data_IF_228995283706
#
_entry.id   IF_228995283706
#
_cell.length_a   1.000
_cell.length_b   1.000
_cell.length_c   1.000
_cell.angle_alpha   90.00
_cell.angle_beta   90.00
_cell.angle_gamma   90.00
#
_symmetry.space_group_name_H-M   'P 1'
#
loop_
_entity.id
_entity.type
_entity.pdbx_description
1 polymer ?
#
# COMPACT_ATOMS: atom_id res chain seq x y z
N UNK A 1 4.64 3.13 -24.11
CA UNK A 1 5.36 3.97 -23.36
C UNK A 1 6.89 3.26 -22.95
N UNK A 2 7.44 3.82 -23.15
CA UNK A 2 9.42 3.56 -22.60
C UNK A 2 9.42 3.63 -20.75
N UNK A 3 9.58 2.47 -20.34
CA UNK A 3 9.84 2.22 -18.86
C UNK A 3 11.43 2.62 -18.46
N UNK A 4 11.46 3.29 -17.23
CA UNK A 4 12.89 3.79 -16.71
C UNK A 4 12.84 3.13 -15.46
N UNK A 5 13.51 2.53 -14.64
CA UNK A 5 13.73 2.51 -13.59
C UNK A 5 15.07 3.04 -12.90
N UNK A 6 14.52 3.87 -11.83
CA UNK A 6 16.00 4.70 -11.28
C UNK A 6 15.67 4.78 -9.30
N UNK A 7 16.83 4.56 -8.98
CA UNK A 7 16.97 4.85 -7.16
C UNK A 7 17.43 5.78 -7.15
N UNK A 8 16.70 6.56 -6.30
CA UNK A 8 17.47 7.33 -4.76
C UNK A 8 18.48 6.74 -4.02
N UNK A 9 19.45 7.05 -3.61
CA UNK A 9 20.84 5.83 -2.78
C UNK A 9 20.54 7.20 -2.02
N UNK A 10 20.85 6.94 -0.65
CA UNK A 10 20.80 7.17 1.19
C UNK A 10 22.28 6.81 1.21
N UNK A 11 22.62 7.39 2.55
CA UNK A 11 23.46 6.88 3.55
C UNK A 11 22.77 7.04 4.69
N UNK A 12 23.32 5.92 6.04
CA UNK A 12 22.40 6.44 7.12
C UNK A 12 22.55 7.74 7.87
N UNK A 13 22.91 8.75 7.52
CA UNK A 13 23.09 10.19 7.48
C UNK A 13 21.77 10.74 7.33
N UNK A 14 21.22 10.29 6.07
CA UNK A 14 20.37 10.68 5.47
C UNK A 14 20.58 11.74 4.18
N UNK A 15 22.04 11.16 3.81
CA UNK A 15 22.48 12.17 2.54
C UNK A 15 22.19 11.71 0.93
N UNK A 16 21.66 12.19 -0.05
CA UNK A 16 21.68 11.50 -1.16
C UNK A 16 22.84 11.52 -1.76
N UNK A 17 22.90 10.45 -2.27
CA UNK A 17 24.36 10.06 -3.40
C UNK A 17 23.25 10.15 -4.82
N UNK A 18 24.16 11.23 -5.74
CA UNK A 18 23.78 11.19 -7.14
C UNK A 18 24.83 11.97 -7.95
N UNK A 19 25.19 11.58 -9.17
CA UNK A 19 26.09 11.59 -10.34
C UNK A 19 25.79 12.80 -10.96
N UNK A 20 26.57 13.18 -11.56
CA UNK A 20 27.19 14.60 -12.74
C UNK A 20 27.07 13.73 -13.90
N UNK A 21 26.49 14.29 -14.53
CA UNK A 21 26.05 13.34 -16.16
C UNK A 21 27.70 14.03 -16.96
N UNK A 22 28.05 13.63 -17.84
CA UNK A 22 28.23 13.63 -19.00
C UNK A 22 28.61 15.24 -19.73
N UNK A 23 29.77 15.99 -19.60
CA UNK A 23 29.33 17.14 -20.39
C UNK A 23 29.71 16.78 -22.00
N UNK A 24 29.18 15.75 -22.77
CA UNK A 24 28.92 15.27 -24.03
C UNK A 24 28.47 16.59 -24.92
N UNK A 25 28.17 16.93 -26.45
CA UNK A 25 27.43 17.66 -27.07
C UNK A 25 27.01 16.28 -27.85
N UNK A 26 25.26 16.84 -27.85
CA UNK A 26 24.31 15.64 -28.03
C UNK A 26 23.51 14.86 -27.29
N UNK A 27 24.64 15.03 -25.93
CA UNK A 27 23.52 13.96 -24.66
C UNK A 27 22.68 14.98 -24.46
N UNK A 28 21.47 14.33 -23.68
CA UNK A 28 20.26 15.52 -23.27
C UNK A 28 20.50 15.33 -21.53
N UNK A 29 20.60 16.93 -21.24
CA UNK A 29 20.97 17.18 -19.64
C UNK A 29 22.28 16.96 -19.44
N UNK A 30 22.95 17.76 -20.31
CA UNK A 30 24.50 17.75 -20.23
C UNK A 30 24.85 18.46 -18.70
N UNK A 31 25.79 17.69 -18.28
CA UNK A 31 26.39 18.58 -16.84
C UNK A 31 25.43 18.78 -15.70
N UNK A 32 24.11 17.93 -15.87
CA UNK A 32 23.03 17.78 -14.52
C UNK A 32 23.39 16.87 -13.56
N UNK A 33 22.97 17.14 -12.43
CA UNK A 33 22.79 15.89 -11.34
C UNK A 33 21.83 14.91 -11.77
N UNK A 34 21.84 13.71 -11.57
CA UNK A 34 20.91 12.60 -11.88
C UNK A 34 20.32 11.47 -10.73
N UNK A 35 20.22 10.47 -10.65
CA UNK A 35 20.07 8.90 -10.28
C UNK A 35 20.53 8.32 -11.17
N UNK A 36 20.72 7.57 -10.20
CA UNK A 36 21.26 5.89 -10.93
C UNK A 36 20.33 4.92 -11.40
N UNK A 37 19.95 4.69 -12.48
CA UNK A 37 19.09 3.66 -13.93
C UNK A 37 18.99 4.21 -14.68
N UNK A 38 18.28 3.58 -15.70
CA UNK A 38 18.10 3.17 -16.90
C UNK A 38 17.08 2.69 -17.26
N UNK A 39 16.91 2.13 -18.66
CA UNK A 39 15.66 1.91 -19.63
C UNK A 39 15.46 0.62 -19.42
N UNK A 40 14.08 0.07 -19.30
CA UNK A 40 13.84 -1.16 -18.70
C UNK A 40 13.84 -2.27 -20.11
N UNK A 41 14.52 -2.95 -20.49
CA UNK A 41 14.87 -3.98 -21.62
C UNK A 41 13.63 -4.19 -22.20
N UNK A 42 13.51 -5.03 -23.08
CA UNK A 42 12.34 -6.20 -23.94
C UNK A 42 12.20 -7.45 -23.01
N UNK A 43 11.38 -7.59 -22.38
CA UNK A 43 11.13 -9.09 -21.13
C UNK A 43 11.83 -8.86 -19.83
N UNK A 44 12.32 -7.69 -19.39
CA UNK A 44 12.97 -7.36 -18.22
C UNK A 44 12.13 -6.68 -17.23
N UNK A 45 12.21 -6.78 -16.08
CA UNK A 45 11.26 -6.37 -15.04
C UNK A 45 11.29 -5.07 -14.68
N UNK A 46 11.03 -4.25 -13.77
CA UNK A 46 11.34 -3.00 -13.75
C UNK A 46 12.71 -3.02 -12.74
N UNK A 47 12.72 -3.79 -11.07
CA UNK A 47 13.67 -4.23 -10.82
C UNK A 47 14.51 -4.64 -10.88
N UNK A 48 14.48 -5.88 -12.02
CA UNK A 48 16.04 -6.43 -12.60
C UNK A 48 16.58 -5.37 -13.55
N UNK A 49 15.38 -4.09 -14.02
CA UNK A 49 16.35 -3.30 -14.32
C UNK A 49 16.84 -2.38 -13.59
N UNK A 50 16.38 -2.06 -12.46
CA UNK A 50 17.29 -1.89 -11.22
C UNK A 50 18.31 -1.70 -10.80
N UNK A 51 18.49 -2.98 -10.69
CA UNK A 51 19.60 -4.16 -10.02
C UNK A 51 20.29 -3.46 -11.18
N UNK A 52 19.87 -3.91 -12.61
CA UNK A 52 20.88 -4.04 -13.31
C UNK A 52 22.27 -2.84 -13.63
N UNK A 53 20.88 -1.82 -13.79
CA UNK A 53 21.85 -0.39 -14.08
C UNK A 53 22.46 -0.26 -12.69
N UNK A 54 22.13 -0.27 -11.65
CA UNK A 54 22.77 0.41 -10.31
C UNK A 54 24.30 -0.54 -10.31
N UNK A 55 23.80 -1.97 -10.76
CA UNK A 55 25.10 -2.39 -11.04
C UNK A 55 26.30 -2.12 -12.11
N UNK A 56 25.81 -1.71 -13.03
CA UNK A 56 26.59 -0.97 -14.11
C UNK A 56 27.13 0.32 -14.19
N UNK A 57 26.52 0.94 -13.42
CA UNK A 57 26.97 2.53 -13.00
C UNK A 57 27.55 2.94 -11.63
N UNK A 58 27.47 1.64 -10.84
CA UNK A 58 27.78 1.91 -9.51
C UNK A 58 29.41 0.65 -8.96
N UNK A 59 28.80 -0.28 -9.83
CA UNK A 59 29.10 -1.92 -9.44
C UNK A 59 29.10 -1.90 -7.52
N UNK A 60 27.85 -2.15 -7.37
CA UNK A 60 27.34 -2.37 -6.63
C UNK A 60 26.27 -3.12 -6.64
N UNK A 61 25.88 -4.31 -5.40
CA UNK A 61 24.66 -5.42 -5.59
C UNK A 61 23.64 -4.55 -4.48
N UNK A 62 22.69 -4.50 -4.93
CA UNK A 62 21.33 -3.42 -4.09
C UNK A 62 20.85 -5.08 -3.24
N UNK A 63 20.85 -5.06 -1.65
CA UNK A 63 20.56 -6.36 -1.10
C UNK A 63 19.04 -5.77 -0.70
N UNK A 64 18.97 -4.54 -0.68
CA UNK A 64 17.25 -3.96 -0.06
C UNK A 64 16.63 -2.43 -0.71
N UNK A 65 16.14 -2.82 -1.11
CA UNK A 65 15.19 -1.14 -1.89
C UNK A 65 13.70 -0.98 -1.73
N UNK A 66 13.24 -0.38 -2.07
CA UNK A 66 11.80 0.13 -1.96
C UNK A 66 11.45 0.89 -3.22
N UNK A 67 10.12 0.61 -3.45
CA UNK A 67 9.46 1.32 -4.35
C UNK A 67 9.25 2.64 -4.05
N UNK A 68 9.11 3.94 -4.75
CA UNK A 68 8.87 5.11 -4.07
C UNK A 68 7.71 5.60 -4.52
N UNK A 69 7.89 5.88 -6.26
CA UNK A 69 6.76 6.36 -6.93
C UNK A 69 7.11 5.78 -8.43
N UNK A 70 5.98 5.97 -8.96
CA UNK A 70 5.74 6.37 -10.39
C UNK A 70 5.41 7.50 -11.21
N UNK A 71 6.32 8.14 -11.69
CA UNK A 71 5.86 9.60 -12.72
C UNK A 71 5.99 8.92 -14.15
N UNK A 72 4.86 9.85 -15.00
CA UNK A 72 4.45 10.04 -16.17
C UNK A 72 5.44 11.26 -16.74
N UNK A 73 6.63 11.07 -17.08
CA UNK A 73 7.10 11.96 -17.99
C UNK A 73 6.36 12.66 -19.64
N UNK A 74 5.89 13.47 -19.21
CA UNK A 74 5.37 13.77 -20.47
C UNK A 74 6.89 14.71 -21.44
N UNK A 75 6.66 13.65 -22.98
CA UNK A 75 7.68 14.83 -23.27
C UNK A 75 8.23 15.92 -23.91
N UNK A 76 9.13 16.29 -23.75
CA UNK A 76 9.34 18.11 -24.51
C UNK A 76 10.82 17.78 -25.77
N UNK A 77 11.12 18.57 -25.94
CA UNK A 77 12.27 19.08 -27.10
C UNK A 77 13.31 18.37 -26.94
N UNK A 78 13.46 17.87 -24.66
CA UNK A 78 14.98 17.37 -24.68
C UNK A 78 14.76 16.16 -24.02
N UNK A 79 13.44 15.22 -23.31
CA UNK A 79 13.27 14.18 -23.19
C UNK A 79 12.18 13.27 -23.65
N UNK A 80 12.07 12.73 -24.28
CA UNK A 80 11.27 11.50 -24.62
C UNK A 80 10.18 10.86 -23.83
N UNK A 81 8.49 10.87 -23.90
CA UNK A 81 7.84 10.39 -23.03
C UNK A 81 8.21 9.10 -22.35
N UNK A 82 7.83 9.14 -21.05
CA UNK A 82 8.05 7.83 -20.68
C UNK A 82 7.70 7.52 -19.16
N UNK A 83 8.00 6.17 -18.79
CA UNK A 83 7.18 6.13 -17.26
C UNK A 83 8.55 6.01 -16.54
N UNK A 84 8.61 6.69 -15.36
CA UNK A 84 10.25 6.48 -14.34
C UNK A 84 9.21 5.66 -12.96
N UNK A 85 9.93 4.74 -12.79
CA UNK A 85 9.83 3.75 -11.59
C UNK A 85 10.63 4.51 -10.48
N UNK A 86 10.81 4.80 -9.30
CA UNK A 86 11.63 5.50 -8.77
C UNK A 86 11.27 4.23 -7.14
N UNK A 87 12.60 4.17 -6.92
CA UNK A 87 12.71 2.89 -6.26
C UNK A 87 13.70 4.36 -4.78
N UNK A 88 13.91 3.51 -3.74
CA UNK A 88 14.97 4.22 -2.70
C UNK A 88 15.36 2.92 -2.17
N UNK A 89 17.07 3.05 -2.18
CA UNK A 89 17.70 2.17 -1.30
C UNK A 89 18.29 2.99 -0.48
N UNK A 90 18.99 2.28 0.58
CA UNK A 90 19.82 2.98 1.80
C UNK A 90 21.27 2.05 1.49
N UNK A 91 22.30 2.96 1.30
CA UNK A 91 24.10 1.67 1.12
C UNK A 91 25.06 2.95 2.44
N UNK A 92 25.63 1.76 2.98
CA UNK A 92 26.47 2.00 4.14
C UNK A 92 28.09 1.82 3.12
N UNK A 93 27.96 2.61 2.19
CA UNK A 93 29.39 2.39 1.43
C UNK A 93 29.88 4.15 1.42
N UNK A 94 30.94 4.41 1.98
CA UNK A 94 31.43 5.97 1.68
C UNK A 94 31.92 6.08 0.48
N UNK A 95 31.54 7.62 -0.07
CA UNK A 95 31.72 7.76 -1.73
C UNK A 95 33.34 7.39 -2.39
N UNK A 96 34.01 7.26 -1.70
CA UNK A 96 35.90 6.45 -2.28
C UNK A 96 35.66 5.10 -2.72
N UNK A 97 34.68 4.52 -1.44
CA UNK A 97 34.46 3.04 -2.17
C UNK A 97 33.94 2.34 -3.07
N UNK A 98 32.66 4.26 -4.04
CA UNK A 98 32.04 3.21 -5.03
C UNK A 98 32.74 3.73 -6.11
N UNK A 99 32.34 2.82 -7.09
CA UNK A 99 33.27 3.57 -8.80
C UNK A 99 31.93 3.76 -9.42
N UNK A 100 32.18 5.40 -10.42
CA UNK A 100 31.21 5.56 -11.10
C UNK A 100 31.54 5.09 -12.63
N UNK A 101 30.76 4.28 -13.06
CA UNK A 101 31.69 4.16 -14.73
C UNK A 101 30.96 5.12 -15.60
N UNK A 102 29.44 5.69 -15.48
CA UNK A 102 28.93 6.33 -16.26
C UNK A 102 28.58 8.02 -15.48
N UNK A 103 29.40 9.08 -16.30
CA UNK A 103 29.14 10.62 -15.51
C UNK A 103 30.26 11.06 -15.15
N UNK A 104 30.55 12.01 -14.89
CA UNK A 104 31.99 12.81 -14.26
C UNK A 104 31.82 12.73 -12.96
N UNK A 105 31.19 12.49 -12.01
CA UNK A 105 31.33 12.69 -10.62
C UNK A 105 30.11 12.48 -10.15
N UNK A 106 30.80 12.14 -8.77
CA UNK A 106 29.99 11.41 -7.41
C UNK A 106 29.91 11.99 -6.38
N UNK A 107 28.93 12.41 -5.64
CA UNK A 107 28.64 12.72 -4.69
C UNK A 107 27.34 13.07 -3.77
N UNK A 108 27.72 12.50 -2.10
CA UNK A 108 26.70 12.80 -0.74
C UNK A 108 26.45 14.54 -1.07
N UNK A 109 25.05 14.30 -0.65
CA UNK A 109 24.28 15.55 -0.70
C UNK A 109 23.40 15.38 0.29
N UNK A 110 23.96 16.91 1.52
CA UNK A 110 22.92 16.88 2.26
C UNK A 110 21.59 17.33 1.61
N UNK A 111 20.14 17.34 2.58
CA UNK A 111 18.80 17.80 2.06
C UNK A 111 18.58 19.18 1.56
N UNK A 112 19.93 20.26 2.57
CA UNK A 112 19.80 21.37 2.37
C UNK A 112 20.24 21.63 1.54
N UNK A 113 21.37 21.44 0.50
CA UNK A 113 22.06 21.36 -0.22
C UNK A 113 21.86 21.88 -1.77
N UNK A 114 20.56 20.41 -1.64
CA UNK A 114 19.78 19.84 -3.37
C UNK A 114 19.39 21.00 -3.91
N UNK A 115 18.51 21.84 -3.23
CA UNK A 115 17.69 22.63 -3.91
C UNK A 115 19.04 23.62 -4.34
N UNK A 116 19.80 24.19 -4.52
CA UNK A 116 20.76 24.28 -5.54
C UNK A 116 20.92 23.59 -6.64
N UNK A 117 21.09 22.41 -6.71
CA UNK A 117 21.69 21.64 -7.37
C UNK A 117 20.59 22.03 -9.22
N UNK A 118 21.17 21.25 -10.22
CA UNK A 118 20.56 21.55 -11.40
C UNK A 118 20.08 19.98 -11.90
N UNK A 119 19.00 20.04 -12.08
CA UNK A 119 18.61 18.37 -12.06
C UNK A 119 18.14 17.76 -13.28
N UNK A 120 18.69 16.63 -14.19
CA UNK A 120 18.01 16.43 -15.45
C UNK A 120 16.17 15.83 -15.35
N UNK A 121 15.84 17.01 -16.34
CA UNK A 121 14.14 16.30 -16.47
C UNK A 121 13.40 16.57 -15.21
N UNK A 122 12.69 15.96 -14.81
CA UNK A 122 11.83 15.74 -13.58
C UNK A 122 12.47 15.53 -12.30
N UNK A 123 13.77 15.65 -12.12
CA UNK A 123 14.31 14.62 -11.29
C UNK A 123 14.82 15.51 -9.64
N UNK A 124 14.65 16.89 -9.93
CA UNK A 124 14.52 17.82 -9.30
C UNK A 124 13.25 17.98 -8.28
N UNK A 125 12.14 17.72 -9.18
CA UNK A 125 10.72 17.05 -8.89
C UNK A 125 10.63 16.21 -7.32
N UNK A 126 11.15 15.05 -8.40
CA UNK A 126 11.29 13.42 -7.36
C UNK A 126 12.02 13.30 -6.42
N UNK A 127 13.40 14.33 -6.63
CA UNK A 127 13.95 14.08 -5.42
C UNK A 127 13.39 15.27 -4.12
N UNK A 128 13.02 16.48 -4.59
CA UNK A 128 11.90 17.17 -3.53
C UNK A 128 10.58 16.86 -2.97
N UNK A 129 9.97 15.78 -3.90
CA UNK A 129 9.04 15.06 -3.13
C UNK A 129 9.62 13.76 -2.21
N UNK A 130 10.58 12.86 -2.94
CA UNK A 130 11.11 12.45 -1.68
C UNK A 130 11.67 13.09 -0.27
N UNK A 131 12.65 14.25 -0.48
CA UNK A 131 12.66 15.13 0.70
C UNK A 131 11.63 15.58 1.63
N UNK A 132 10.81 15.38 1.33
CA UNK A 132 9.29 15.81 2.38
C UNK A 132 8.56 14.90 2.63
N UNK A 133 9.32 13.34 1.66
CA UNK A 133 8.17 12.15 2.82
C UNK A 133 9.40 11.34 3.34
N UNK A 134 10.32 12.05 2.98
CA UNK A 134 11.77 10.35 3.86
C UNK A 134 12.16 11.17 5.22
N UNK A 135 12.19 10.44 6.07
CA UNK A 135 12.02 10.43 7.18
C UNK A 135 13.21 9.56 7.54
N UNK A 136 14.61 9.78 7.94
CA UNK A 136 15.71 8.81 7.76
C UNK A 136 15.70 7.86 9.37
N UNK A 137 14.81 8.97 10.19
CA UNK A 137 14.91 8.26 12.11
C UNK A 137 13.41 7.20 11.83
N UNK A 138 12.97 7.39 10.71
CA UNK A 138 11.16 6.78 10.81
C UNK A 138 11.58 5.29 10.72
N UNK A 139 11.55 4.51 11.45
CA UNK A 139 11.76 2.67 11.18
C UNK A 139 10.96 2.41 9.91
N UNK A 140 10.95 1.60 8.94
CA UNK A 140 10.27 0.92 7.97
C UNK A 140 8.97 -0.15 8.34
N UNK A 141 7.69 1.00 7.50
CA UNK A 141 6.55 0.40 8.22
C UNK A 141 6.10 -0.80 7.68
N UNK A 142 5.25 -1.57 8.06
CA UNK A 142 4.60 -3.16 8.25
C UNK A 142 3.96 -2.25 6.77
N UNK A 143 4.45 -3.61 5.69
CA UNK A 143 3.36 -3.82 4.62
C UNK A 143 2.63 -4.95 4.34
N UNK A 144 1.43 -4.65 5.00
CA UNK A 144 0.28 -5.57 4.98
C UNK A 144 0.35 -6.06 3.38
N UNK A 145 0.22 -7.49 3.35
CA UNK A 145 -0.21 -7.94 1.96
C UNK A 145 -2.18 -7.88 1.89
N UNK A 146 -2.86 -7.43 2.81
CA UNK A 146 -4.16 -7.57 2.71
C UNK A 146 -4.39 -7.74 4.27
N UNK A 147 -5.42 -7.46 3.95
CA UNK A 147 -7.13 -8.04 5.35
C UNK A 147 -6.97 -9.83 5.42
N UNK A 148 -6.06 -10.36 6.55
CA UNK A 148 -6.25 -12.08 5.96
C UNK A 148 -7.32 -12.28 7.05
N UNK A 149 -7.88 -12.36 7.88
CA UNK A 149 -8.80 -12.80 8.53
C UNK A 149 -9.45 -10.86 9.40
N UNK A 150 -10.95 -11.38 9.70
CA UNK A 150 -11.36 -10.63 10.93
C UNK A 150 -11.87 -11.12 11.48
N UNK A 151 -11.41 -11.33 13.59
CA UNK A 151 -11.84 -12.18 14.26
C UNK A 151 -13.16 -11.63 15.06
N UNK A 152 -14.47 -12.32 15.03
CA UNK A 152 -15.53 -11.69 15.70
C UNK A 152 -15.87 -13.37 16.71
N UNK A 153 -16.55 -12.76 18.12
CA UNK A 153 -16.29 -13.58 19.31
C UNK A 153 -18.17 -13.31 18.91
N UNK A 154 -19.25 -14.95 18.84
CA UNK A 154 -20.34 -14.73 19.38
C UNK A 154 -20.63 -15.54 20.56
N UNK A 155 -21.78 -14.54 21.08
CA UNK A 155 -22.46 -14.85 22.14
C UNK A 155 -23.47 -16.59 21.92
N UNK A 156 -23.72 -16.96 20.56
CA UNK A 156 -24.27 -18.25 20.33
C UNK A 156 -23.98 -18.36 18.92
N UNK A 157 -22.74 -19.23 18.73
CA UNK A 157 -22.42 -19.42 17.75
C UNK A 157 -23.36 -20.11 16.94
N UNK A 158 -24.62 -20.63 16.88
CA UNK A 158 -25.23 -21.43 15.89
C UNK A 158 -26.29 -20.37 15.34
N UNK A 159 -26.61 -18.85 16.18
CA UNK A 159 -27.23 -17.92 15.91
C UNK A 159 -26.58 -16.43 14.95
N UNK A 160 -25.08 -16.91 15.41
CA UNK A 160 -24.25 -15.92 14.46
C UNK A 160 -23.59 -16.88 13.55
N UNK A 161 -23.72 -18.27 13.35
CA UNK A 161 -23.44 -18.29 12.10
C UNK A 161 -24.21 -18.54 11.17
N UNK A 162 -25.45 -18.88 11.66
CA UNK A 162 -26.40 -18.66 10.79
C UNK A 162 -27.17 -17.18 10.09
N UNK A 163 -26.94 -16.12 10.76
CA UNK A 163 -26.77 -15.05 10.66
C UNK A 163 -25.66 -14.57 9.47
N UNK A 164 -24.52 -14.88 9.67
CA UNK A 164 -23.25 -14.64 8.91
C UNK A 164 -23.67 -15.19 7.15
N UNK A 165 -23.91 -16.68 7.27
CA UNK A 165 -24.21 -17.48 6.28
C UNK A 165 -25.21 -17.37 5.53
N UNK A 166 -26.74 -17.00 5.99
CA UNK A 166 -28.01 -16.56 5.32
C UNK A 166 -28.27 -15.58 5.22
N UNK A 167 -27.80 -14.52 6.18
CA UNK A 167 -28.31 -12.89 6.18
C UNK A 167 -27.14 -12.33 4.87
N UNK A 168 -26.22 -12.66 5.48
CA UNK A 168 -24.68 -12.12 4.83
C UNK A 168 -24.22 -12.41 3.53
N UNK A 169 -24.79 -13.70 3.56
CA UNK A 169 -24.52 -14.78 2.19
C UNK A 169 -23.28 -15.34 2.23
N UNK A 170 -22.14 -15.19 3.44
CA UNK A 170 -20.73 -15.65 3.74
C UNK A 170 -20.46 -17.44 3.57
N UNK A 171 -19.91 -17.89 3.10
CA UNK A 171 -19.69 -19.39 2.79
C UNK A 171 -18.66 -19.85 3.92
N UNK A 172 -19.42 -21.09 4.33
CA UNK A 172 -18.41 -21.39 5.43
C UNK A 172 -17.50 -22.56 4.65
N UNK A 173 -16.63 -22.16 4.72
CA UNK A 173 -15.37 -23.11 5.08
C UNK A 173 -14.99 -24.49 5.47
N UNK A 174 -15.00 -23.94 7.04
CA UNK A 174 -14.44 -25.03 8.06
C UNK A 174 -15.12 -24.47 9.29
N UNK A 175 -15.52 -25.63 10.02
CA UNK A 175 -16.36 -25.42 11.29
C UNK A 175 -15.16 -26.75 12.25
N UNK A 176 -15.27 -26.36 13.66
CA UNK A 176 -14.87 -27.18 14.52
C UNK A 176 -15.11 -26.70 16.03
N UNK A 177 -15.32 -27.45 16.77
CA UNK A 177 -15.37 -27.58 18.13
C UNK A 177 -14.31 -27.84 18.48
N UNK A 178 -13.98 -26.77 19.38
CA UNK A 178 -12.51 -27.16 20.10
C UNK A 178 -12.50 -27.37 21.85
N UNK A 179 -12.36 -28.51 21.90
CA UNK A 179 -12.90 -29.06 23.08
C UNK A 179 -12.15 -28.35 24.45
N UNK A 180 -10.52 -28.21 24.51
CA UNK A 180 -10.19 -27.68 25.58
C UNK A 180 -10.33 -26.23 25.80
N UNK A 181 -10.82 -25.62 24.66
CA UNK A 181 -11.39 -24.66 24.83
C UNK A 181 -12.85 -23.93 25.20
N UNK A 182 -14.01 -25.23 24.94
CA UNK A 182 -15.17 -24.95 25.35
C UNK A 182 -15.69 -24.05 23.78
N UNK A 183 -15.36 -24.24 22.96
CA UNK A 183 -15.33 -23.24 22.22
C UNK A 183 -15.25 -23.75 20.29
N UNK A 184 -16.46 -23.24 19.62
CA UNK A 184 -16.48 -23.31 18.33
C UNK A 184 -15.77 -22.40 17.33
N UNK A 185 -15.01 -22.54 16.16
CA UNK A 185 -14.58 -21.98 15.08
C UNK A 185 -15.13 -22.05 14.14
N UNK A 186 -15.76 -21.14 13.67
CA UNK A 186 -16.09 -21.29 11.80
C UNK A 186 -15.16 -20.22 11.21
N UNK A 187 -14.78 -21.15 10.04
CA UNK A 187 -13.96 -19.88 9.13
C UNK A 187 -15.13 -19.84 7.88
N UNK A 188 -15.45 -17.99 7.73
CA UNK A 188 -16.43 -17.64 6.55
C UNK A 188 -16.14 -16.59 5.40
N UNK A 189 -16.02 -17.17 4.30
CA UNK A 189 -15.97 -16.54 3.44
C UNK A 189 -16.80 -15.41 2.85
N UNK A 190 -16.08 -14.09 2.69
CA UNK A 190 -17.10 -12.92 1.99
C UNK A 190 -16.72 -12.73 0.36
N UNK A 191 -17.33 -13.17 -0.08
CA UNK A 191 -17.13 -13.55 -1.77
C UNK A 191 -16.29 -14.29 -1.87
N UNK A 192 -15.24 -14.96 -1.33
CA UNK A 192 -14.26 -15.65 -1.62
C UNK A 192 -12.62 -15.07 -1.40
N UNK A 193 -13.05 -14.00 -1.16
CA UNK A 193 -12.16 -13.17 -0.77
C UNK A 193 -11.54 -12.96 0.57
N UNK A 194 -12.26 -12.51 1.47
CA UNK A 194 -12.20 -12.00 3.01
C UNK A 194 -12.96 -13.13 3.54
N UNK A 195 -11.87 -12.92 4.64
CA UNK A 195 -12.25 -13.88 5.82
C UNK A 195 -12.76 -13.64 6.66
N UNK A 196 -14.18 -14.18 7.82
CA UNK A 196 -14.48 -13.68 8.87
C UNK A 196 -14.26 -15.68 10.08
N UNK A 197 -13.46 -15.08 11.11
CA UNK A 197 -13.05 -15.87 11.62
C UNK A 197 -14.15 -16.20 13.55
N UNK A 198 -15.50 -16.65 12.70
CA UNK A 198 -16.19 -16.81 13.82
C UNK A 198 -16.00 -17.89 15.08
N UNK A 199 -16.25 -17.19 16.77
CA UNK A 199 -15.73 -17.98 17.61
C UNK A 199 -16.59 -18.28 18.43
N UNK A 200 -16.96 -18.64 19.63
CA UNK A 200 -17.89 -18.81 20.60
C UNK A 200 -16.91 -19.42 22.07
N UNK A 201 -16.95 -18.62 22.83
CA UNK A 201 -16.59 -18.50 24.08
C UNK A 201 -17.31 -18.11 24.93
N UNK A 202 -17.69 -19.46 26.04
CA UNK A 202 -18.53 -19.62 27.56
C UNK A 202 -17.81 -18.38 28.20
N UNK A 203 -18.63 -17.46 28.65
CA UNK A 203 -18.74 -15.97 29.23
C UNK A 203 -17.77 -14.95 28.90
N UNK A 204 -17.91 -14.77 27.27
CA UNK A 204 -17.15 -13.87 26.98
C UNK A 204 -18.51 -12.23 27.30
N UNK A 205 -17.08 -10.93 27.36
CA UNK A 205 -18.05 -9.76 27.49
C UNK A 205 -19.19 -9.35 26.80
N UNK A 206 -20.16 -8.91 26.94
CA UNK A 206 -20.97 -8.79 26.01
C UNK A 206 -20.21 -7.08 25.41
N UNK A 207 -20.30 -7.49 23.89
CA UNK A 207 -19.75 -6.05 23.20
C UNK A 207 -20.55 -4.69 23.44
N UNK A 208 -19.98 -3.74 24.01
CA UNK A 208 -20.08 -1.79 24.48
C UNK A 208 -20.72 -1.62 22.33
N UNK A 209 -21.93 -1.79 22.39
CA UNK A 209 -22.24 -0.98 20.82
C UNK A 209 -22.57 0.86 21.45
N UNK A 210 -23.47 1.08 22.30
CA UNK A 210 -23.60 2.38 23.14
C UNK A 210 -22.70 2.75 24.29
N UNK A 211 -22.38 3.98 24.46
CA UNK A 211 -22.02 4.71 23.88
C UNK A 211 -20.59 3.85 22.79
N UNK A 212 -20.45 4.68 21.55
CA UNK A 212 -19.31 4.34 20.77
C UNK A 212 -17.79 3.98 21.45
N UNK A 213 -17.24 2.29 21.30
CA UNK A 213 -16.35 2.16 22.04
C UNK A 213 -15.00 2.38 21.46
N UNK A 214 -13.52 2.60 21.85
CA UNK A 214 -12.45 2.32 21.07
C UNK A 214 -12.40 0.81 20.64
N UNK A 215 -12.00 0.61 19.64
CA UNK A 215 -11.22 -0.56 18.80
C UNK A 215 -12.68 -0.25 17.36
N UNK A 216 -12.53 -1.72 16.90
CA UNK A 216 -13.40 -2.10 16.08
C UNK A 216 -14.79 -1.36 15.81
N UNK A 217 -14.93 -0.13 15.28
CA UNK A 217 -16.39 0.34 15.05
C UNK A 217 -17.52 -0.21 15.06
N UNK A 218 -17.09 -0.55 13.57
CA UNK A 218 -17.87 -1.47 12.56
C UNK A 218 -17.83 -2.39 11.38
N UNK A 219 -18.36 -3.03 10.88
CA UNK A 219 -17.67 -4.27 9.61
C UNK A 219 -18.58 -3.23 8.16
N UNK A 220 -17.91 -3.04 7.42
CA UNK A 220 -18.33 -2.65 6.16
C UNK A 220 -18.30 -3.30 4.79
N UNK A 221 -19.31 -3.18 4.42
CA UNK A 221 -19.75 -4.64 3.35
C UNK A 221 -20.36 -3.69 2.10
N UNK A 222 -19.30 -3.70 1.12
CA UNK A 222 -19.30 -2.92 -0.42
C UNK A 222 -20.68 -4.03 -1.06
N UNK A 223 -21.87 -3.33 -1.76
CA UNK A 223 -22.99 -3.60 -2.18
C UNK A 223 -22.97 -3.20 -3.65
N UNK A 224 -23.74 -4.09 -4.74
CA UNK A 224 -23.54 -3.15 -5.64
C UNK A 224 -24.98 -2.25 -6.15
N UNK A 225 -25.61 -2.46 -5.14
CA UNK A 225 -26.89 -1.47 -4.90
C UNK A 225 -27.52 -1.01 -3.94
N UNK A 226 -27.53 -0.59 -2.86
CA UNK A 226 -27.80 -0.05 -1.76
C UNK A 226 -29.50 -0.46 -1.52
N UNK A 227 -30.05 -0.24 -2.13
CA UNK A 227 -31.50 -0.41 -2.17
C UNK A 227 -32.17 -2.10 -2.05
N UNK A 228 -31.30 -2.62 -2.83
CA UNK A 228 -31.27 -4.48 -2.88
C UNK A 228 -30.77 -4.93 -1.75
N UNK A 229 -29.33 -4.54 -1.73
CA UNK A 229 -29.08 -5.17 -0.32
C UNK A 229 -29.56 -4.92 1.29
N UNK A 230 -30.40 -3.43 0.80
CA UNK A 230 -31.22 -3.93 2.57
C UNK A 230 -32.52 -4.43 2.07
N UNK A 231 -33.41 -4.53 1.16
CA UNK A 231 -34.39 -5.60 0.89
C UNK A 231 -33.87 -6.93 1.35
N UNK A 232 -32.75 -7.07 0.79
CA UNK A 232 -32.14 -8.67 1.03
C UNK A 232 -32.07 -9.10 2.47
N UNK A 233 -31.19 -8.14 2.95
CA UNK A 233 -31.49 -7.65 4.32
C UNK A 233 -32.37 -8.22 5.40
N UNK A 234 -33.74 -7.37 4.59
CA UNK A 234 -34.94 -6.71 5.67
C UNK A 234 -35.63 -8.42 5.31
N UNK A 235 -35.27 -9.00 3.93
CA UNK A 235 -36.20 -10.26 3.98
C UNK A 235 -36.12 -11.51 4.74
N UNK A 236 -34.50 -10.92 5.62
CA UNK A 236 -34.10 -11.99 6.90
C UNK A 236 -35.37 -11.58 8.28
N UNK A 237 -35.89 -10.65 8.37
CA UNK A 237 -36.26 -10.07 9.67
C UNK A 237 -35.41 -9.39 10.64
N UNK A 238 -34.51 -8.66 9.69
CA UNK A 238 -33.20 -7.72 10.33
C UNK A 238 -33.60 -6.53 10.08
N UNK A 239 -33.82 -5.56 11.40
CA UNK A 239 -34.11 -4.03 11.12
C UNK A 239 -32.97 -3.09 10.38
N UNK A 240 -32.77 -3.07 9.73
CA UNK A 240 -32.11 -1.82 9.22
C UNK A 240 -32.57 -0.45 9.02
N UNK A 241 -31.59 0.30 9.52
CA UNK A 241 -31.56 1.80 9.54
C UNK A 241 -31.81 2.60 8.38
N UNK A 242 -32.59 3.70 8.06
CA UNK A 242 -32.53 4.60 7.28
C UNK A 242 -31.41 4.65 5.84
N UNK A 243 -31.77 4.45 4.97
CA UNK A 243 -30.68 4.64 3.62
C UNK A 243 -30.11 6.55 3.76
N UNK A 244 -28.48 6.52 4.31
CA UNK A 244 -28.09 7.77 4.32
C UNK A 244 -27.36 8.14 2.65
N UNK A 245 -26.68 9.47 2.91
CA UNK A 245 -25.86 9.83 1.86
C UNK A 245 -24.67 10.20 2.12
N UNK A 246 -23.29 9.73 2.40
CA UNK A 246 -21.61 9.63 2.89
C UNK A 246 -21.58 11.76 2.16
N UNK A 247 -21.57 12.74 2.84
CA UNK A 247 -21.46 14.08 2.25
C UNK A 247 -19.54 13.82 1.70
N UNK A 248 -18.93 13.57 2.22
CA UNK A 248 -17.94 13.55 1.19
C UNK A 248 -17.38 12.68 -0.03
N UNK A 249 -18.18 11.23 -0.10
CA UNK A 249 -18.00 10.41 -1.24
C UNK A 249 -19.53 10.61 -2.33
N UNK A 250 -20.58 10.96 -1.66
CA UNK A 250 -22.02 11.11 -2.25
C UNK A 250 -22.64 9.79 -2.46
N UNK A 251 -21.76 8.98 -1.70
CA UNK A 251 -21.97 7.14 -1.91
C UNK A 251 -23.32 7.17 -0.58
N UNK A 252 -24.11 6.17 -1.44
CA UNK A 252 -25.20 5.69 -0.05
C UNK A 252 -24.67 4.67 0.97
N UNK A 253 -25.53 4.32 1.88
CA UNK A 253 -25.25 3.79 3.22
C UNK A 253 -26.16 3.67 3.65
N UNK A 254 -26.28 2.30 4.98
CA UNK A 254 -27.25 1.92 5.67
C UNK A 254 -26.69 0.95 6.75
N UNK A 255 -27.09 1.27 7.96
CA UNK A 255 -26.08 0.49 9.10
C UNK A 255 -27.53 -0.38 9.85
N UNK A 256 -27.19 -1.81 10.03
CA UNK A 256 -27.65 -2.76 10.93
C UNK A 256 -27.14 -3.30 12.03
N UNK A 257 -27.30 -4.59 12.67
CA UNK A 257 -26.16 -4.66 13.75
C UNK A 257 -26.80 -6.74 13.38
N UNK A 258 -25.64 -7.32 13.95
CA UNK A 258 -25.30 -8.74 14.24
C UNK A 258 -25.86 -9.06 15.53
N UNK A 259 -26.12 -10.27 15.28
CA UNK A 259 -26.65 -10.94 16.70
C UNK A 259 -26.42 -10.72 17.94
N UNK A 260 -24.85 -10.38 17.98
CA UNK A 260 -23.75 -9.25 19.06
C UNK A 260 -23.94 -8.18 19.48
N UNK A 261 -24.86 -6.83 18.30
CA UNK A 261 -24.66 -5.79 18.62
C UNK A 261 -23.42 -5.28 17.54
N UNK A 262 -22.48 -5.95 16.64
CA UNK A 262 -21.40 -5.33 16.09
C UNK A 262 -22.15 -4.65 14.97
N UNK A 263 -21.87 -3.53 15.02
CA UNK A 263 -22.53 -2.69 13.48
C UNK A 263 -21.86 -3.15 12.25
N UNK A 264 -22.99 -3.57 11.35
CA UNK A 264 -23.01 -3.55 9.79
C UNK A 264 -23.20 -2.47 8.90
N UNK A 265 -22.39 -2.33 8.09
CA UNK A 265 -22.64 -1.16 7.56
C UNK A 265 -22.74 -2.07 5.92
N UNK A 266 -23.96 -1.66 5.16
CA UNK A 266 -23.95 -1.64 3.80
C UNK A 266 -23.28 -0.72 2.70
N UNK A 267 -22.34 -0.49 2.18
CA UNK A 267 -21.80 1.12 1.25
C UNK A 267 -22.04 0.81 -0.03
N UNK A 268 -22.19 1.56 -1.10
CA UNK A 268 -22.14 1.42 -1.90
C UNK A 268 -21.00 1.19 -2.92
N UNK A 269 -20.43 0.44 -3.89
CA UNK A 269 -19.61 0.18 -4.71
C UNK A 269 -19.29 1.35 -5.37
#
# INVERSE_FOLDING_TARGET
>A
MKKIAAVILTNPAGELLLYLRDNKPGLPFPHHWDLFGGHVEPGETVEAALLREVREELGIELSAYRFFRKYEVRGDEEATPNDKYIFHAEIDQPQQALTLYEGERLHYFRPEEIGSLRFANILGRVVADFLREYDPARPPALRPQGVHHIAIIASDYARSRAFYTQVLGCTLLQETYREARQSWKGDLAIAGQYQIELFSFPGAPPRPSYPEAQGLRHLALAVADIEEGVAQVKAHGVTVEPIRVDEGTGKRFAFFADPDGLPIELYEG
#
